data_IF_552122300271
#
_entry.id   IF_552122300271
#
_cell.length_a   1.000
_cell.length_b   1.000
_cell.length_c   1.000
_cell.angle_alpha   90.00
_cell.angle_beta   90.00
_cell.angle_gamma   90.00
#
_symmetry.space_group_name_H-M   'P 1'
#
loop_
_entity.id
_entity.type
_entity.pdbx_description
1 polymer ?
#
# COMPACT_ATOMS: atom_id res chain seq x y z
N UNK A 1 -34.05 8.96 -16.93
CA UNK A 1 -32.67 8.96 -17.47
C UNK A 1 -32.39 8.05 -18.53
N UNK A 2 -32.17 7.86 -19.67
CA UNK A 2 -31.99 7.01 -20.50
C UNK A 2 -31.07 6.09 -20.62
N UNK A 3 -31.16 4.74 -20.42
CA UNK A 3 -30.11 3.53 -20.47
C UNK A 3 -29.62 3.54 -21.11
N UNK A 4 -28.38 4.39 -21.30
CA UNK A 4 -27.26 4.47 -22.35
C UNK A 4 -26.77 2.87 -22.34
N UNK A 5 -26.75 2.71 -23.80
CA UNK A 5 -26.37 1.10 -24.56
C UNK A 5 -24.90 1.50 -24.01
N UNK A 6 -24.11 0.19 -23.58
CA UNK A 6 -22.87 -0.15 -23.17
C UNK A 6 -21.85 0.30 -24.18
N UNK A 7 -22.39 -0.39 -25.54
CA UNK A 7 -21.41 -0.10 -26.90
C UNK A 7 -21.72 1.49 -27.41
N UNK A 8 -22.61 2.12 -27.25
CA UNK A 8 -22.15 3.59 -27.39
C UNK A 8 -21.64 4.39 -26.41
N UNK A 9 -21.67 4.05 -24.87
CA UNK A 9 -20.94 4.72 -24.42
C UNK A 9 -19.27 4.12 -23.96
N UNK A 10 -18.54 3.01 -24.46
CA UNK A 10 -17.47 2.53 -25.06
C UNK A 10 -17.03 3.38 -26.40
N UNK A 11 -17.54 3.72 -27.46
CA UNK A 11 -17.26 4.58 -27.98
C UNK A 11 -17.14 5.66 -28.44
N UNK A 12 -18.01 6.48 -27.57
CA UNK A 12 -17.81 8.00 -26.80
C UNK A 12 -16.42 8.26 -26.10
N UNK A 13 -16.24 7.38 -25.14
CA UNK A 13 -14.65 6.97 -24.27
C UNK A 13 -13.33 6.68 -25.74
N UNK A 14 -13.51 5.77 -26.21
CA UNK A 14 -12.62 4.99 -27.19
C UNK A 14 -11.79 6.43 -28.52
N UNK A 15 -12.77 7.03 -29.01
CA UNK A 15 -12.38 7.71 -29.46
C UNK A 15 -11.53 9.05 -29.31
N UNK A 16 -12.06 10.17 -28.16
CA UNK A 16 -10.87 10.84 -27.36
C UNK A 16 -9.64 10.12 -26.94
N UNK A 17 -9.99 8.98 -26.50
CA UNK A 17 -9.03 8.50 -25.92
C UNK A 17 -8.00 7.86 -26.87
N UNK A 18 -8.05 7.40 -28.08
CA UNK A 18 -7.60 7.22 -28.98
C UNK A 18 -6.65 8.49 -29.34
N UNK A 19 -7.37 9.34 -29.37
CA UNK A 19 -6.58 11.10 -30.03
C UNK A 19 -6.08 11.40 -29.18
N UNK A 20 -5.68 10.75 -28.09
CA UNK A 20 -4.48 11.14 -27.05
C UNK A 20 -5.24 12.44 -25.83
N UNK A 21 -6.66 12.71 -25.79
CA UNK A 21 -7.37 13.41 -25.20
C UNK A 21 -7.88 12.79 -23.63
N UNK A 22 -7.16 12.43 -22.57
CA UNK A 22 -6.48 11.51 -21.80
C UNK A 22 -7.20 12.59 -20.49
N UNK A 23 -7.90 13.72 -20.55
CA UNK A 23 -8.38 14.23 -19.72
C UNK A 23 -9.84 14.09 -19.29
N UNK A 24 -10.70 12.95 -20.69
CA UNK A 24 -11.71 12.71 -20.30
C UNK A 24 -11.98 12.05 -19.27
N UNK A 25 -10.71 11.35 -19.21
CA UNK A 25 -10.72 9.68 -17.54
C UNK A 25 -10.67 10.93 -16.36
N UNK A 26 -9.75 11.65 -16.02
CA UNK A 26 -9.86 12.78 -14.97
C UNK A 26 -11.01 12.23 -13.75
N UNK A 27 -11.86 12.96 -14.36
CA UNK A 27 -13.39 12.58 -13.92
C UNK A 27 -14.34 11.32 -13.11
N UNK A 28 -13.63 9.95 -13.24
CA UNK A 28 -13.67 9.09 -12.97
C UNK A 28 -12.75 8.61 -11.73
N UNK A 29 -12.91 8.84 -10.39
CA UNK A 29 -12.19 9.00 -9.33
C UNK A 29 -12.27 7.50 -8.62
N UNK A 30 -11.77 6.56 -8.23
CA UNK A 30 -11.70 5.22 -7.31
C UNK A 30 -10.89 5.26 -6.49
N UNK A 31 -11.60 4.38 -5.25
CA UNK A 31 -11.02 4.66 -4.16
C UNK A 31 -10.63 2.93 -4.01
N UNK A 32 -9.58 2.76 -3.26
CA UNK A 32 -9.13 1.45 -3.02
C UNK A 32 -8.86 1.55 -1.81
N UNK A 33 -9.10 0.09 -0.95
CA UNK A 33 -8.28 -0.36 0.39
C UNK A 33 -7.47 -1.82 -0.19
N UNK A 34 -6.05 -0.90 0.16
CA UNK A 34 -5.00 -1.85 -0.28
C UNK A 34 -4.50 -2.60 1.15
N UNK A 35 -4.53 -3.84 1.02
CA UNK A 35 -4.22 -4.34 2.48
C UNK A 35 -3.17 -5.62 2.32
N UNK A 36 -1.97 -5.19 3.64
CA UNK A 36 -1.14 -6.80 3.58
C UNK A 36 0.46 -6.33 2.96
N UNK A 37 0.48 -5.12 2.75
CA UNK A 37 1.61 -4.83 1.65
C UNK A 37 2.75 -3.97 2.64
N UNK A 38 3.93 -4.00 2.07
CA UNK A 38 5.09 -4.06 3.01
C UNK A 38 5.11 -2.17 3.62
N UNK A 39 5.97 -1.84 4.12
CA UNK A 39 6.08 -0.43 4.58
C UNK A 39 7.09 0.28 3.24
N UNK A 40 7.69 -0.74 2.86
CA UNK A 40 8.68 -0.66 1.52
C UNK A 40 8.08 -0.18 0.01
N UNK A 41 6.92 -0.91 0.12
CA UNK A 41 5.65 -1.07 -1.18
C UNK A 41 5.12 0.42 -0.86
N UNK A 42 4.50 0.51 0.64
CA UNK A 42 3.86 1.90 0.72
C UNK A 42 4.59 3.06 0.50
N UNK A 43 5.63 3.06 0.60
CA UNK A 43 6.93 4.26 0.44
C UNK A 43 6.96 4.52 -1.35
N UNK A 44 6.70 3.64 -2.05
CA UNK A 44 6.56 3.55 -3.23
C UNK A 44 5.42 3.87 -3.97
N UNK A 45 4.33 3.71 -3.66
CA UNK A 45 3.08 3.84 -3.97
C UNK A 45 2.77 5.29 -3.61
N UNK A 46 2.97 5.37 -2.48
CA UNK A 46 2.77 7.58 -2.00
C UNK A 46 3.44 8.40 -2.90
N UNK A 47 4.23 8.05 -3.88
CA UNK A 47 5.11 8.64 -4.57
C UNK A 47 4.31 9.27 -5.73
N UNK A 48 3.37 8.62 -5.79
CA UNK A 48 2.19 8.96 -7.35
C UNK A 48 1.30 10.42 -6.21
N UNK A 49 1.70 11.19 -6.95
CA UNK A 49 1.18 12.94 -6.46
C UNK A 49 -0.05 12.94 -6.63
N UNK A 50 -0.73 12.41 -7.81
CA UNK A 50 -2.13 13.20 -7.81
C UNK A 50 -2.91 11.70 -7.75
N UNK A 51 -3.23 11.47 -6.10
CA UNK A 51 -3.48 10.66 -5.74
C UNK A 51 -3.65 11.51 -4.01
N UNK A 52 -4.91 10.72 -3.48
CA UNK A 52 -4.98 11.19 -2.04
C UNK A 52 -4.49 9.63 -1.15
N UNK A 53 -4.08 9.74 -0.30
CA UNK A 53 -3.43 8.61 0.84
C UNK A 53 -3.84 8.81 2.36
N UNK A 54 -4.67 7.34 2.24
CA UNK A 54 -4.60 7.43 3.61
C UNK A 54 -3.68 6.07 4.73
N UNK A 55 -3.06 6.31 5.10
CA UNK A 55 -2.09 5.11 6.00
C UNK A 55 -2.41 4.74 7.36
N UNK A 56 -2.67 3.02 7.58
CA UNK A 56 -2.43 3.02 9.38
C UNK A 56 -1.27 3.14 9.54
N UNK A 57 -1.38 4.44 10.70
CA UNK A 57 -0.39 4.74 11.87
C UNK A 57 0.21 4.46 12.63
N UNK A 58 1.77 3.84 12.63
CA UNK A 58 2.78 3.55 13.26
C UNK A 58 2.59 4.00 14.59
N UNK A 59 2.27 5.12 15.03
CA UNK A 59 2.19 6.06 15.93
C UNK A 59 1.08 6.09 17.12
N UNK A 60 -0.21 5.53 16.10
CA UNK A 60 -1.30 5.20 16.87
C UNK A 60 -1.99 3.84 17.46
N UNK A 61 -2.02 3.07 15.96
CA UNK A 61 -2.13 1.80 16.74
C UNK A 61 -0.83 0.46 17.19
N UNK A 62 -1.27 0.26 17.93
CA UNK A 62 -0.15 -0.71 18.35
C UNK A 62 0.09 -1.86 17.53
N UNK A 63 1.58 -2.34 16.87
CA UNK A 63 1.28 -3.47 15.93
C UNK A 63 1.61 -4.78 17.13
N UNK A 64 0.73 -5.32 17.67
CA UNK A 64 0.72 -6.44 18.04
C UNK A 64 0.74 -8.29 17.62
N UNK A 65 0.31 -7.81 16.38
CA UNK A 65 0.69 -9.11 15.32
C UNK A 65 2.24 -8.64 14.72
N UNK A 66 2.90 -9.91 15.05
CA UNK A 66 4.32 -9.96 13.94
C UNK A 66 4.34 -9.89 12.43
N UNK A 67 3.16 -9.31 11.77
CA UNK A 67 2.69 -9.59 10.68
C UNK A 67 3.91 -8.94 9.68
N UNK A 68 4.41 -9.30 8.85
CA UNK A 68 5.97 -8.82 8.12
C UNK A 68 5.61 -9.79 6.43
N UNK A 69 6.14 -8.80 5.30
CA UNK A 69 5.66 -9.35 4.18
C UNK A 69 7.73 -9.88 3.86
N UNK A 70 7.53 -11.16 3.34
CA UNK A 70 9.12 -11.81 2.99
C UNK A 70 8.68 -11.71 1.15
N UNK A 71 9.75 -11.11 1.00
CA UNK A 71 10.42 -11.15 -0.39
C UNK A 71 10.06 -12.46 -1.13
N UNK A 72 9.94 -12.89 -2.31
CA UNK A 72 9.70 -14.09 -3.04
C UNK A 72 11.06 -14.23 -2.92
N UNK A 73 12.44 -13.68 -3.45
CA UNK A 73 13.36 -14.05 -3.54
C UNK A 73 14.23 -14.72 -2.33
N UNK A 74 13.71 -13.87 -0.80
CA UNK A 74 14.20 -14.06 0.09
C UNK A 74 13.48 -15.66 0.17
N UNK A 75 12.39 -15.94 0.12
CA UNK A 75 11.38 -17.23 0.60
C UNK A 75 11.81 -18.51 -0.47
N UNK A 76 12.59 -17.95 -1.46
CA UNK A 76 12.89 -19.25 -2.44
C UNK A 76 14.17 -19.87 -2.06
N UNK A 77 15.30 -19.06 -0.94
CA UNK A 77 16.58 -19.18 -0.26
C UNK A 77 16.74 -19.71 0.89
N UNK A 78 16.27 -21.00 1.26
CA UNK A 78 16.04 -21.34 3.02
C UNK A 78 16.67 -20.91 3.87
N UNK A 79 18.13 -21.07 3.62
CA UNK A 79 19.07 -20.26 4.41
C UNK A 79 18.37 -18.92 4.99
N UNK A 80 18.83 -17.96 3.86
CA UNK A 80 17.91 -16.56 3.76
C UNK A 80 16.77 -16.34 4.52
N UNK A 81 15.62 -17.42 4.11
CA UNK A 81 14.55 -17.69 4.51
C UNK A 81 14.48 -17.71 6.19
N UNK A 82 15.18 -18.84 6.85
CA UNK A 82 15.24 -18.89 7.90
C UNK A 82 15.89 -17.36 8.67
N UNK A 83 16.92 -16.97 8.11
CA UNK A 83 17.81 -16.02 8.91
C UNK A 83 16.60 -14.50 8.98
N UNK A 84 15.75 -15.05 8.00
CA UNK A 84 15.18 -13.40 7.66
C UNK A 84 13.88 -13.30 8.94
N UNK A 85 13.40 -14.93 9.14
CA UNK A 85 12.11 -15.10 10.30
C UNK A 85 13.19 -15.03 11.37
N UNK A 86 14.25 -15.09 11.78
CA UNK A 86 14.60 -15.24 13.10
C UNK A 86 14.86 -13.61 13.20
N UNK A 87 15.33 -12.55 12.54
CA UNK A 87 15.75 -11.28 12.40
C UNK A 87 14.31 -10.81 13.06
N UNK A 88 13.03 -11.17 12.09
CA UNK A 88 11.84 -10.39 12.42
C UNK A 88 11.56 -10.86 13.80
N UNK A 89 11.64 -12.06 14.34
CA UNK A 89 11.23 -12.73 15.51
C UNK A 89 11.72 -11.54 16.61
N UNK A 90 13.28 -11.50 16.00
CA UNK A 90 13.73 -10.56 17.53
C UNK A 90 13.49 -9.21 16.70
N UNK A 91 13.25 -8.53 15.75
CA UNK A 91 12.99 -7.05 15.88
C UNK A 91 11.36 -6.68 16.75
N UNK A 92 10.50 -7.99 16.69
CA UNK A 92 9.03 -7.95 17.16
C UNK A 92 9.36 -8.03 18.67
N UNK A 93 9.91 -8.91 19.33
CA UNK A 93 10.58 -9.10 20.96
C UNK A 93 10.93 -7.41 21.33
N UNK A 94 12.10 -6.72 20.51
CA UNK A 94 12.53 -5.40 20.84
C UNK A 94 11.32 -4.44 20.82
N UNK A 95 10.50 -4.99 19.98
CA UNK A 95 9.27 -3.10 19.91
C UNK A 95 8.57 -4.04 20.74
N UNK A 96 8.08 -4.89 21.00
CA UNK A 96 7.08 -5.07 22.86
C UNK A 96 7.83 -4.81 23.60
N UNK A 97 9.05 -4.87 24.01
CA UNK A 97 9.84 -4.53 25.02
C UNK A 97 9.84 -3.14 25.21
N UNK A 98 10.51 -2.16 23.99
CA UNK A 98 10.00 -0.94 23.86
C UNK A 98 8.99 -0.21 24.17
N UNK A 99 8.00 -0.78 23.83
CA UNK A 99 6.42 0.03 23.53
C UNK A 99 5.68 -0.06 25.20
N UNK A 100 6.42 -0.53 26.16
CA UNK A 100 6.61 -0.82 27.41
C UNK A 100 7.07 0.00 28.20
N UNK A 101 8.01 1.13 27.49
CA UNK A 101 8.64 1.94 28.53
C UNK A 101 8.85 3.11 27.47
N UNK A 102 8.96 3.00 26.40
CA UNK A 102 8.49 4.47 25.88
C UNK A 102 7.28 4.95 25.21
N UNK A 103 6.99 6.07 24.68
CA UNK A 103 5.78 6.45 23.27
C UNK A 103 6.27 5.29 22.09
N UNK A 104 4.41 4.98 21.43
CA UNK A 104 4.84 4.16 20.31
C UNK A 104 5.51 4.85 19.05
N UNK A 105 5.23 6.40 19.02
CA UNK A 105 6.41 6.99 18.07
C UNK A 105 7.83 7.08 18.54
N UNK A 106 8.20 6.18 19.57
CA UNK A 106 9.50 6.02 19.50
C UNK A 106 9.82 4.90 19.47
N UNK A 107 9.57 3.11 19.87
CA UNK A 107 8.92 2.37 19.92
C UNK A 107 8.95 1.71 18.24
N UNK A 108 8.50 2.62 17.70
CA UNK A 108 8.61 2.27 16.32
C UNK A 108 9.44 2.33 15.68
N UNK A 109 10.51 2.51 15.53
CA UNK A 109 12.35 2.91 15.21
C UNK A 109 12.33 1.78 14.52
N UNK A 110 12.61 0.60 16.03
CA UNK A 110 12.79 -0.86 15.70
C UNK A 110 12.17 -1.36 14.08
N UNK A 111 10.97 -1.12 14.09
CA UNK A 111 9.85 -1.52 13.23
C UNK A 111 10.76 -1.69 11.37
N UNK A 112 10.70 -2.67 11.05
CA UNK A 112 11.43 -2.86 9.50
C UNK A 112 10.73 -2.36 8.32
N UNK A 113 11.02 -2.49 7.34
CA UNK A 113 10.42 -1.47 6.08
C UNK A 113 9.53 -3.17 5.82
N UNK A 114 9.96 -4.21 6.42
CA UNK A 114 8.64 -5.32 5.85
C UNK A 114 7.64 -5.59 6.20
N UNK A 115 7.12 -4.52 7.55
CA UNK A 115 6.34 -4.49 8.54
C UNK A 115 5.16 -4.06 7.43
N UNK A 116 4.12 -5.27 7.88
CA UNK A 116 2.62 -5.08 7.01
C UNK A 116 2.21 -3.50 7.40
N UNK A 117 0.77 -3.11 6.30
CA UNK A 117 0.63 -1.83 6.36
C UNK A 117 -0.97 -1.97 5.73
N UNK A 118 -1.59 -1.24 5.90
CA UNK A 118 -2.81 -1.31 5.15
C UNK A 118 -3.27 0.52 4.85
N UNK A 119 -3.33 0.61 3.57
CA UNK A 119 -3.65 1.93 2.64
C UNK A 119 -4.63 2.54 1.86
N UNK A 120 -5.41 3.22 2.58
CA UNK A 120 -6.66 3.54 1.68
C UNK A 120 -6.12 3.96 0.44
N UNK A 121 -6.25 4.26 -0.96
CA UNK A 121 -6.35 4.94 -1.76
C UNK A 121 -7.10 5.80 -2.65
N UNK A 122 -7.13 6.91 -2.90
CA UNK A 122 -7.98 7.24 -4.26
C UNK A 122 -7.55 7.84 -5.31
N UNK A 123 -7.62 7.99 -6.22
CA UNK A 123 -7.21 8.56 -7.63
C UNK A 123 -7.94 8.80 -8.30
N UNK A 124 -7.83 9.54 -9.81
CA UNK A 124 -8.46 9.12 -11.10
C UNK A 124 -8.28 7.88 -12.18
N UNK A 125 -8.98 8.14 -13.05
CA UNK A 125 -8.22 6.76 -14.06
C UNK A 125 -7.65 7.19 -15.16
N UNK A 126 -6.67 8.48 -15.30
CA UNK A 126 -5.95 9.10 -15.94
C UNK A 126 -4.69 8.86 -14.96
N UNK A 127 -4.78 8.63 -13.80
CA UNK A 127 -3.33 8.51 -12.83
C UNK A 127 -3.50 6.96 -12.66
N UNK A 128 -4.73 6.06 -12.73
CA UNK A 128 -4.27 4.66 -13.03
C UNK A 128 -3.67 4.04 -14.64
N UNK A 129 -3.85 4.58 -15.49
CA UNK A 129 -3.93 4.30 -16.75
C UNK A 129 -2.24 4.63 -16.88
#
# INVERSE_FOLDING_TARGET
>A
MQEEDEGRIERRLRAPLSAGHHSVIEHAAFTFSIEGISRASSHQLVRHRIASFSQQSQRYVKMENADYVMPESIGRDEEAASRYRELMDRIWEEYRFLSERVPKEDARYVLPNACVTNITVTMNARELW
#
